data_IF_217184944634
#
_entry.id   IF_217184944634
#
_cell.length_a   1.000
_cell.length_b   1.000
_cell.length_c   1.000
_cell.angle_alpha   90.00
_cell.angle_beta   90.00
_cell.angle_gamma   90.00
#
_symmetry.space_group_name_H-M   'P 1'
#
loop_
_entity.id
_entity.type
_entity.pdbx_description
1 polymer ?
#
# COMPACT_ATOMS: atom_id res chain seq x y z
N UNK A 1 -11.28 15.00 18.45
CA UNK A 1 -12.12 13.95 18.12
C UNK A 1 -11.61 12.87 16.88
N UNK A 2 -11.30 11.97 17.36
CA UNK A 2 -9.76 11.07 16.42
C UNK A 2 -11.43 10.53 15.64
N UNK A 3 -11.16 10.95 14.31
CA UNK A 3 -11.83 9.81 13.09
C UNK A 3 -10.28 9.04 12.72
N UNK A 4 -10.28 8.44 13.19
CA UNK A 4 -9.25 7.23 12.02
C UNK A 4 -10.55 6.59 11.40
N UNK A 5 -10.45 7.46 10.11
CA UNK A 5 -11.95 6.54 9.17
C UNK A 5 -11.18 5.52 8.50
N UNK A 6 -11.37 4.75 9.39
CA UNK A 6 -11.21 2.76 8.72
C UNK A 6 -11.18 2.24 7.33
N UNK A 7 -11.60 2.97 6.40
CA UNK A 7 -12.52 2.80 5.28
C UNK A 7 -11.75 3.72 4.24
N UNK A 8 -10.53 4.70 4.46
CA UNK A 8 -10.10 5.09 3.25
C UNK A 8 -9.95 3.93 2.08
N UNK A 9 -10.85 3.68 0.70
CA UNK A 9 -9.79 3.26 -0.19
C UNK A 9 -9.40 4.17 -1.44
N UNK A 10 -8.53 3.49 -2.11
CA UNK A 10 -7.85 4.38 -2.57
C UNK A 10 -6.99 3.53 -3.82
N UNK A 11 -6.87 4.31 -5.20
CA UNK A 11 -6.63 3.58 -6.47
C UNK A 11 -5.23 2.35 -5.98
N UNK A 12 -4.86 1.42 -6.72
CA UNK A 12 -3.14 1.39 -6.89
C UNK A 12 -2.43 2.18 -7.64
N UNK A 13 -2.82 3.09 -8.17
CA UNK A 13 -2.39 3.87 -8.76
C UNK A 13 -1.39 5.16 -7.73
N UNK A 14 -2.06 5.15 -6.97
CA UNK A 14 -1.72 6.30 -5.77
C UNK A 14 -0.80 5.77 -4.61
N UNK A 15 -0.24 4.18 -4.68
CA UNK A 15 0.23 3.44 -3.69
C UNK A 15 1.39 3.72 -3.66
N UNK A 16 2.26 4.91 -4.54
CA UNK A 16 3.36 5.24 -4.66
C UNK A 16 3.05 6.37 -3.75
N UNK A 17 2.31 7.68 -4.14
CA UNK A 17 2.11 8.69 -3.31
C UNK A 17 1.74 8.36 -1.55
N UNK A 18 0.84 7.16 -1.14
CA UNK A 18 0.48 6.57 0.00
C UNK A 18 1.60 6.42 0.91
N UNK A 19 2.45 5.65 0.29
CA UNK A 19 3.58 5.06 0.90
C UNK A 19 5.01 6.54 0.89
N UNK A 20 4.44 6.92 0.06
CA UNK A 20 5.58 8.62 0.42
C UNK A 20 5.09 9.29 1.86
N UNK A 21 3.51 9.58 1.73
CA UNK A 21 2.88 10.47 2.48
C UNK A 21 3.58 9.67 3.89
N UNK A 22 3.17 8.18 4.31
CA UNK A 22 2.99 7.36 5.24
C UNK A 22 4.79 7.56 5.76
N UNK A 23 5.97 7.54 5.36
CA UNK A 23 6.97 7.77 5.05
C UNK A 23 7.63 9.19 5.54
N UNK A 24 6.83 9.98 5.14
CA UNK A 24 6.87 11.49 5.82
C UNK A 24 6.02 12.08 7.22
N UNK A 25 5.37 11.48 7.48
CA UNK A 25 3.92 11.57 8.29
C UNK A 25 4.96 10.78 9.81
N UNK A 26 5.01 9.74 9.62
CA UNK A 26 6.19 8.50 10.72
C UNK A 26 7.89 8.97 10.68
N UNK A 27 7.89 10.51 9.82
CA UNK A 27 9.68 10.37 9.61
C UNK A 27 10.60 9.17 9.06
N UNK A 28 10.42 8.49 8.73
CA UNK A 28 10.84 7.03 8.59
C UNK A 28 11.21 7.28 6.81
N UNK A 29 12.34 6.10 6.61
CA UNK A 29 12.69 6.27 5.36
C UNK A 29 12.06 5.13 4.59
N UNK A 30 12.27 4.80 2.88
CA UNK A 30 11.43 3.85 2.25
C UNK A 30 12.54 2.69 2.78
N UNK A 31 13.56 2.74 3.21
CA UNK A 31 14.27 1.10 3.21
C UNK A 31 13.30 0.70 4.73
N UNK A 32 13.25 1.62 5.58
CA UNK A 32 12.57 0.75 7.01
C UNK A 32 11.19 0.53 6.55
N UNK A 33 10.42 1.70 5.83
CA UNK A 33 8.99 0.82 5.38
C UNK A 33 9.05 -0.50 4.27
N UNK A 34 9.90 -0.99 3.71
CA UNK A 34 9.95 -2.30 3.26
C UNK A 34 10.12 -3.04 4.22
N UNK A 35 11.18 -2.49 5.34
CA UNK A 35 11.39 -3.35 6.42
C UNK A 35 10.08 -3.69 7.23
N UNK A 36 9.10 -2.73 7.58
CA UNK A 36 8.31 -3.37 7.81
C UNK A 36 7.69 -4.11 6.86
N UNK A 37 7.23 -3.80 5.66
CA UNK A 37 6.45 -4.49 5.16
C UNK A 37 7.19 -6.19 4.58
N UNK A 38 7.76 -6.11 4.83
CA UNK A 38 8.73 -7.54 4.57
C UNK A 38 8.98 -7.78 2.66
N UNK A 39 9.18 -6.61 2.34
CA UNK A 39 9.38 -6.57 0.60
C UNK A 39 10.96 -5.65 0.36
N UNK A 40 11.29 -6.55 -0.55
CA UNK A 40 12.15 -5.82 -1.03
C UNK A 40 12.30 -4.13 -1.61
N UNK A 41 12.93 -3.51 -1.54
CA UNK A 41 12.77 -1.75 -2.32
C UNK A 41 12.64 -1.88 -3.80
N UNK A 42 13.59 -3.07 -4.61
CA UNK A 42 12.96 -3.63 -6.16
C UNK A 42 11.91 -3.59 -6.23
N UNK A 43 10.78 -4.69 -5.03
CA UNK A 43 9.72 -4.84 -5.29
C UNK A 43 8.68 -3.73 -4.93
N UNK A 44 8.91 -2.84 -4.01
CA UNK A 44 8.48 -2.01 -3.92
C UNK A 44 8.41 -1.12 -5.25
N UNK A 45 9.53 -0.52 -6.12
CA UNK A 45 9.35 -0.12 -7.35
C UNK A 45 8.70 -0.57 -8.22
N UNK A 46 8.54 -2.02 -8.26
CA UNK A 46 7.63 -2.78 -9.37
C UNK A 46 6.74 -2.27 -9.25
N UNK A 47 5.95 -2.49 -7.54
CA UNK A 47 4.30 -2.39 -7.82
C UNK A 47 4.28 -0.96 -8.05
N UNK A 48 5.16 0.36 -7.74
CA UNK A 48 4.92 1.86 -8.10
C UNK A 48 4.85 1.58 -9.36
N UNK A 49 5.34 1.19 -10.60
CA UNK A 49 5.49 1.65 -12.02
C UNK A 49 4.42 0.83 -12.92
N UNK A 50 4.27 -0.31 -12.07
CA UNK A 50 3.03 -1.34 -12.34
C UNK A 50 2.27 -2.40 -11.56
N UNK A 51 1.23 -1.49 -10.68
CA UNK A 51 0.57 -2.29 -9.58
C UNK A 51 -0.38 -3.18 -10.42
N UNK A 52 -0.65 -2.75 -11.01
CA UNK A 52 -1.47 -3.54 -11.91
C UNK A 52 -0.99 -5.53 -12.63
N UNK A 53 0.49 -5.83 -12.70
CA UNK A 53 1.24 -6.20 -12.49
C UNK A 53 2.01 -6.99 -11.02
N UNK A 54 1.70 -6.27 -10.22
CA UNK A 54 2.27 -6.95 -8.74
C UNK A 54 1.80 -7.91 -7.92
N UNK A 55 2.27 -8.99 -7.34
CA UNK A 55 1.80 -9.87 -6.81
C UNK A 55 0.51 -9.29 -5.64
N UNK A 56 -0.58 -10.27 -5.91
CA UNK A 56 -1.43 -9.35 -4.97
C UNK A 56 -0.79 -9.93 -3.45
N UNK A 57 0.01 -10.74 -2.85
CA UNK A 57 0.88 -10.83 -1.86
C UNK A 57 1.86 -10.11 -1.55
N UNK A 58 2.29 -9.09 -2.74
CA UNK A 58 2.62 -7.64 -2.52
C UNK A 58 2.51 -6.43 -1.97
N UNK A 59 0.97 -6.41 -2.50
CA UNK A 59 0.01 -5.73 -2.29
C UNK A 59 -0.12 -5.38 -1.12
N UNK A 60 -1.03 -6.62 -0.33
CA UNK A 60 -1.26 -7.00 1.29
C UNK A 60 -0.35 -6.30 1.86
N UNK A 61 1.07 -6.66 1.59
CA UNK A 61 2.41 -6.60 2.26
C UNK A 61 2.11 -5.37 2.44
N UNK A 62 2.36 -4.42 1.92
CA UNK A 62 2.68 -2.76 1.49
C UNK A 62 1.21 -2.06 2.42
N UNK A 63 0.00 -2.68 2.27
CA UNK A 63 -1.30 -2.65 2.92
C UNK A 63 -1.58 -2.33 4.23
N UNK A 64 -0.87 -3.36 4.73
CA UNK A 64 -0.51 -4.32 5.85
C UNK A 64 -0.06 -3.07 6.65
N UNK A 65 1.27 -1.93 6.36
CA UNK A 65 1.93 -1.54 7.00
C UNK A 65 1.58 -0.34 6.93
N UNK A 66 0.47 0.01 5.59
CA UNK A 66 -0.13 1.91 5.73
C UNK A 66 -1.16 1.65 6.74
N UNK A 67 -1.83 0.58 7.40
CA UNK A 67 -2.91 0.58 8.29
C UNK A 67 -3.86 -0.68 7.95
N UNK A 68 -4.79 -0.59 8.86
CA UNK A 68 -5.91 -1.69 8.62
C UNK A 68 -6.26 -1.51 7.36
N UNK A 69 -5.90 -1.42 6.19
CA UNK A 69 -6.65 -0.97 4.93
C UNK A 69 -7.20 -2.22 4.57
N UNK A 70 -8.44 -2.71 4.81
CA UNK A 70 -9.12 -3.98 4.18
C UNK A 70 -8.90 -3.86 2.55
N UNK A 71 -8.33 -4.90 2.14
CA UNK A 71 -7.90 -5.44 0.56
C UNK A 71 -9.81 -5.36 -0.04
N UNK A 72 -10.52 -4.45 -0.36
CA UNK A 72 -11.35 -4.81 -0.90
C UNK A 72 -10.77 -5.14 -2.61
N UNK A 73 -10.57 -6.20 -2.51
CA UNK A 73 -10.74 -6.56 -3.82
C UNK A 73 -11.94 -6.67 -4.38
N UNK A 74 -11.92 -6.35 -4.95
CA UNK A 74 -13.42 -6.31 -5.95
C UNK A 74 -13.32 -7.19 -7.02
N UNK A 75 -14.25 -8.38 -6.14
CA UNK A 75 -14.10 -9.24 -7.92
C UNK A 75 -15.87 -8.50 -8.59
N UNK A 76 -15.32 -8.15 -9.83
CA UNK A 76 -16.60 -7.92 -10.59
C UNK A 76 -17.21 -9.18 -10.86
N UNK A 77 -18.14 -8.81 -10.24
CA UNK A 77 -19.14 -9.71 -10.43
C UNK A 77 -20.31 -9.23 -11.65
N UNK A 78 -19.90 -9.81 -12.95
CA UNK A 78 -20.08 -9.57 -14.40
C UNK A 78 -21.82 -10.09 -13.84
N UNK A 79 -22.80 -8.30 -14.33
CA UNK A 79 -24.38 -8.90 -15.18
C UNK A 79 -23.86 -8.95 -16.72
#
# INVERSE_FOLDING_TARGET
SSYFNHDETFPLSDIRDRVNQYCTDNSITIDIFCELASISKATLYKAYNSPGSAKRSTIESILSVLGDYQLLVGRCYGN
#
